data_IF_049904056986
#
_entry.id   IF_049904056986
#
_cell.length_a   1.000
_cell.length_b   1.000
_cell.length_c   1.000
_cell.angle_alpha   90.00
_cell.angle_beta   90.00
_cell.angle_gamma   90.00
#
_symmetry.space_group_name_H-M   'P 1'
#
loop_
_entity.id
_entity.type
_entity.pdbx_description
1 polymer ?
#
# COMPACT_ATOMS: atom_id res chain seq x y z
N UNK A 1 19.94 -11.73 -11.27
CA UNK A 1 19.24 -13.24 -10.38
C UNK A 1 17.97 -13.36 -10.98
N UNK A 2 17.60 -14.49 -11.64
CA UNK A 2 16.44 -14.83 -11.77
C UNK A 2 15.25 -14.87 -10.70
N UNK A 3 13.89 -14.19 -10.54
CA UNK A 3 13.17 -14.65 -9.65
C UNK A 3 12.31 -15.75 -9.79
N UNK A 4 12.27 -16.88 -9.22
CA UNK A 4 11.33 -18.27 -9.57
C UNK A 4 10.37 -18.42 -8.35
N UNK A 5 10.47 -17.87 -7.31
CA UNK A 5 9.43 -18.10 -5.91
C UNK A 5 9.57 -16.52 -5.04
N UNK A 6 8.55 -16.30 -5.34
CA UNK A 6 7.19 -15.51 -4.80
C UNK A 6 6.85 -16.18 -3.23
N UNK A 7 7.33 -14.98 -1.97
CA UNK A 7 6.74 -15.26 -0.87
C UNK A 7 5.66 -13.57 -0.84
N UNK A 8 4.41 -13.91 -0.57
CA UNK A 8 3.61 -12.92 -0.44
C UNK A 8 3.53 -13.03 1.40
N UNK A 9 3.39 -11.80 2.28
CA UNK A 9 3.05 -11.26 3.21
C UNK A 9 2.03 -10.55 3.14
N UNK A 10 0.64 -11.27 3.32
CA UNK A 10 -0.50 -10.77 3.06
C UNK A 10 -1.28 -10.62 2.05
N UNK A 11 -2.04 -11.73 2.36
CA UNK A 11 -3.14 -12.33 1.60
C UNK A 11 -4.85 -11.81 1.20
N UNK A 12 -4.59 -10.13 1.53
CA UNK A 12 -5.71 -9.28 1.09
C UNK A 12 -6.00 -8.66 -0.40
N UNK A 13 -6.06 -7.77 -0.91
CA UNK A 13 -7.01 -7.12 -2.08
C UNK A 13 -5.44 -7.43 -3.16
N UNK A 14 -4.52 -6.30 -2.16
CA UNK A 14 -3.41 -6.16 -3.47
C UNK A 14 -2.36 -7.64 -3.75
N UNK A 15 -2.67 -8.57 -2.58
CA UNK A 15 -1.37 -9.65 -2.72
C UNK A 15 -2.10 -10.78 -3.34
N UNK A 16 -3.95 -11.27 -3.68
CA UNK A 16 -3.76 -11.46 -4.19
C UNK A 16 -3.97 -11.44 -5.85
N UNK A 17 -4.41 -10.37 -6.32
CA UNK A 17 -4.21 -9.29 -7.49
C UNK A 17 -3.05 -9.68 -8.11
N UNK A 18 -1.92 -9.33 -7.53
CA UNK A 18 -0.72 -9.74 -7.81
C UNK A 18 -0.27 -11.18 -7.70
N UNK A 19 -0.14 -11.70 -6.85
CA UNK A 19 -0.38 -13.12 -6.93
C UNK A 19 -0.74 -14.13 -7.51
N UNK A 20 -2.02 -14.07 -8.20
CA UNK A 20 -2.30 -14.37 -8.97
C UNK A 20 -2.03 -14.22 -10.40
N UNK A 21 -1.52 -12.99 -10.75
CA UNK A 21 -0.91 -12.56 -11.96
C UNK A 21 0.29 -13.59 -11.95
N UNK A 22 1.37 -13.30 -11.02
CA UNK A 22 2.30 -14.40 -10.90
C UNK A 22 1.98 -15.43 -11.24
N UNK A 23 1.10 -16.32 -10.34
CA UNK A 23 1.43 -17.51 -10.49
C UNK A 23 0.45 -18.15 -11.80
N UNK A 24 -0.41 -17.08 -12.41
CA UNK A 24 -0.55 -17.04 -13.87
C UNK A 24 0.21 -17.29 -15.24
N UNK A 25 1.57 -17.06 -14.59
CA UNK A 25 2.91 -16.22 -15.58
C UNK A 25 4.05 -17.79 -15.28
N UNK A 26 3.80 -18.29 -13.91
CA UNK A 26 4.90 -18.67 -13.69
C UNK A 26 4.49 -20.15 -12.84
N UNK A 27 3.51 -20.20 -12.96
CA UNK A 27 2.67 -21.17 -12.45
C UNK A 27 2.52 -21.43 -10.20
N UNK A 28 1.21 -21.96 -9.84
CA UNK A 28 1.28 -21.60 -9.05
C UNK A 28 2.32 -22.13 -7.79
N UNK A 29 3.40 -23.10 -7.91
CA UNK A 29 4.50 -23.39 -6.92
C UNK A 29 5.55 -22.14 -7.17
N UNK A 30 5.56 -21.30 -8.01
CA UNK A 30 5.83 -19.83 -8.15
C UNK A 30 6.01 -18.93 -6.62
N UNK A 31 4.45 -19.02 -6.38
CA UNK A 31 3.84 -18.30 -5.58
C UNK A 31 3.32 -19.12 -4.16
N UNK A 32 3.55 -18.11 -2.90
CA UNK A 32 3.27 -18.78 -1.79
C UNK A 32 2.62 -17.87 -0.74
N UNK A 33 1.75 -17.71 0.15
CA UNK A 33 1.38 -16.54 0.92
C UNK A 33 1.49 -17.28 2.13
N UNK A 34 2.62 -16.56 3.12
CA UNK A 34 3.12 -16.74 4.32
C UNK A 34 2.49 -16.18 5.20
N UNK A 35 2.25 -17.15 6.47
CA UNK A 35 1.59 -16.46 7.58
C UNK A 35 2.06 -16.88 8.63
N UNK A 36 1.76 -16.07 9.85
CA UNK A 36 2.37 -16.64 11.22
C UNK A 36 1.01 -17.59 11.45
N UNK A 37 1.83 -18.72 12.42
CA UNK A 37 1.05 -20.00 12.78
C UNK A 37 -0.47 -19.56 12.97
N UNK A 38 -0.66 -18.68 14.36
CA UNK A 38 -2.42 -18.11 14.11
C UNK A 38 -2.78 -18.00 13.57
N UNK A 39 -1.99 -17.02 12.53
CA UNK A 39 -3.30 -16.40 10.86
C UNK A 39 -3.73 -17.72 10.04
N UNK A 40 -2.38 -18.53 10.10
CA UNK A 40 -2.55 -20.11 9.38
C UNK A 40 -3.58 -20.67 9.95
N UNK A 41 -3.89 -20.94 10.97
CA UNK A 41 -5.12 -21.31 11.59
C UNK A 41 -6.59 -20.95 11.06
N UNK A 42 -6.25 -19.75 11.25
CA UNK A 42 -7.87 -19.00 10.94
C UNK A 42 -7.86 -19.02 9.49
N UNK A 43 -6.85 -18.81 8.50
CA UNK A 43 -7.48 -18.28 7.01
C UNK A 43 -6.84 -19.29 6.28
N UNK A 44 -5.83 -20.28 6.37
CA UNK A 44 -5.32 -21.15 5.26
C UNK A 44 -6.68 -21.97 4.53
N UNK A 45 -7.57 -22.42 5.38
CA UNK A 45 -9.06 -23.04 4.69
C UNK A 45 -9.66 -21.91 3.77
N UNK A 46 -9.47 -20.84 3.65
CA UNK A 46 -10.68 -19.52 3.41
C UNK A 46 -10.63 -19.95 1.74
N UNK A 47 -11.64 -19.81 1.54
CA UNK A 47 -11.87 -20.27 0.07
C UNK A 47 -12.19 -18.96 -0.51
N UNK A 48 -11.45 -18.51 -1.76
CA UNK A 48 -10.57 -17.09 -1.99
C UNK A 48 -11.29 -17.38 -3.29
N UNK A 49 -11.71 -16.18 -4.37
CA UNK A 49 -11.96 -16.64 -5.47
C UNK A 49 -10.84 -15.12 -6.09
N UNK A 50 -10.88 -14.74 -7.63
CA UNK A 50 -10.34 -13.86 -8.04
C UNK A 50 -11.38 -13.57 -9.21
N UNK A 51 -12.17 -13.12 -9.82
CA UNK A 51 -12.83 -12.27 -10.70
C UNK A 51 -13.85 -13.71 -11.21
N UNK A 52 -14.52 -14.29 -9.84
CA UNK A 52 -15.38 -15.15 -9.94
C UNK A 52 -14.65 -16.59 -10.24
N UNK A 53 -13.27 -16.60 -10.10
CA UNK A 53 -12.35 -18.26 -10.23
C UNK A 53 -12.14 -18.41 -9.04
N UNK A 54 -12.36 -19.63 -8.67
CA UNK A 54 -11.37 -20.01 -7.52
C UNK A 54 -9.42 -19.72 -7.36
N UNK A 55 -9.21 -19.18 -6.13
CA UNK A 55 -8.05 -19.11 -6.31
C UNK A 55 -6.91 -20.55 -5.24
N UNK A 56 -6.63 -21.18 -6.07
CA UNK A 56 -5.91 -22.35 -4.86
C UNK A 56 -4.42 -22.30 -4.82
N UNK A 57 -4.36 -20.64 -4.71
CA UNK A 57 -2.84 -20.60 -4.30
C UNK A 57 -2.99 -20.93 -2.63
N UNK A 58 -1.33 -21.46 -2.93
CA UNK A 58 -0.89 -22.14 -1.54
C UNK A 58 -0.49 -21.39 -0.08
N UNK A 59 -1.05 -21.27 1.00
CA UNK A 59 -0.85 -20.50 1.94
C UNK A 59 0.17 -21.57 2.42
N UNK A 60 1.14 -20.85 3.30
CA UNK A 60 2.19 -21.61 4.48
C UNK A 60 2.72 -20.86 5.23
N UNK A 61 2.78 -21.95 6.43
CA UNK A 61 3.12 -21.44 7.50
C UNK A 61 4.42 -21.06 8.12
N UNK A 62 4.35 -19.78 8.67
CA UNK A 62 6.43 -19.29 8.73
C UNK A 62 7.14 -19.93 9.43
N UNK A 63 6.42 -20.96 9.89
CA UNK A 63 7.51 -22.21 10.93
C UNK A 63 7.92 -23.37 10.24
N UNK A 64 7.35 -23.46 9.02
CA UNK A 64 7.47 -24.06 7.53
C UNK A 64 7.94 -23.70 6.46
N UNK A 65 7.98 -22.71 6.23
CA UNK A 65 8.54 -21.37 4.86
C UNK A 65 10.06 -21.65 5.00
N UNK A 66 10.25 -21.37 3.40
CA UNK A 66 12.07 -21.50 2.87
C UNK A 66 11.84 -20.01 3.01
N UNK A 67 13.17 -19.57 2.69
CA UNK A 67 13.69 -18.51 1.92
C UNK A 67 12.89 -18.35 0.79
N UNK A 68 12.54 -17.02 0.33
CA UNK A 68 12.63 -17.32 -1.65
C UNK A 68 12.91 -16.42 -1.94
N UNK A 69 13.34 -15.90 -3.41
CA UNK A 69 14.06 -15.10 -4.23
C UNK A 69 13.59 -13.33 -3.94
N UNK A 70 11.87 -13.47 -3.39
CA UNK A 70 11.72 -11.99 -3.62
C UNK A 70 10.40 -12.30 -2.27
N UNK A 71 10.39 -11.25 -1.83
CA UNK A 71 9.40 -11.31 -0.63
C UNK A 71 8.47 -10.16 -1.03
N UNK A 72 7.21 -10.06 -1.17
CA UNK A 72 6.14 -8.82 -1.27
C UNK A 72 5.22 -8.61 -0.40
N UNK A 73 5.50 -7.51 0.70
CA UNK A 73 4.83 -6.72 1.54
C UNK A 73 3.44 -6.64 1.47
N UNK A 74 2.39 -6.86 1.45
CA UNK A 74 0.77 -6.15 0.88
C UNK A 74 -0.04 -6.43 2.12
N UNK A 75 0.71 -6.04 3.68
CA UNK A 75 -0.39 -5.89 4.75
C UNK A 75 -1.41 -4.60 4.83
N UNK A 76 -1.84 -4.56 5.63
CA UNK A 76 -2.37 -3.03 6.02
C UNK A 76 -1.43 -2.93 7.29
N UNK A 77 -0.84 -1.36 7.51
CA UNK A 77 0.24 -1.05 8.50
C UNK A 77 -0.13 -1.22 9.53
N UNK A 78 -1.49 -1.75 10.33
CA UNK A 78 -2.34 -2.19 11.66
C UNK A 78 -1.62 -3.57 11.95
N UNK A 79 -0.77 -4.40 10.47
CA UNK A 79 -0.08 -5.67 11.18
C UNK A 79 1.39 -5.60 10.43
N UNK A 80 1.59 -4.68 10.64
CA UNK A 80 3.29 -4.35 9.85
C UNK A 80 4.31 -5.19 10.91
N UNK A 81 4.10 -4.88 12.59
CA UNK A 81 5.28 -5.18 13.12
C UNK A 81 5.25 -7.05 13.31
N UNK A 82 3.91 -7.46 12.90
CA UNK A 82 4.15 -9.27 12.86
C UNK A 82 4.50 -9.46 11.79
N UNK A 83 4.10 -8.69 10.27
CA UNK A 83 4.37 -9.26 9.13
C UNK A 83 6.20 -9.27 9.33
N UNK A 84 6.39 -8.41 9.98
CA UNK A 84 8.16 -8.36 9.47
C UNK A 84 8.63 -9.36 10.30
N UNK A 85 7.93 -9.74 11.42
CA UNK A 85 8.21 -11.05 12.29
C UNK A 85 8.04 -12.55 11.41
N UNK A 86 7.21 -12.29 10.95
CA UNK A 86 6.79 -13.58 9.60
C UNK A 86 7.92 -13.53 8.82
N UNK A 87 8.69 -12.38 7.75
CA UNK A 87 9.57 -12.42 6.56
C UNK A 87 10.60 -12.61 7.49
N UNK A 88 10.93 -12.74 8.65
CA UNK A 88 12.59 -13.37 9.53
C UNK A 88 12.45 -14.65 8.79
N UNK A 89 11.23 -15.21 8.23
CA UNK A 89 11.63 -16.90 8.23
C UNK A 89 11.31 -17.27 6.75
N UNK A 90 11.55 -16.26 5.58
CA UNK A 90 11.29 -15.98 4.39
C UNK A 90 12.59 -15.28 3.98
N UNK A 91 12.98 -14.53 4.44
CA UNK A 91 14.43 -13.85 3.78
C UNK A 91 15.31 -14.59 4.40
N UNK A 92 16.04 -14.60 3.22
CA UNK A 92 17.40 -15.49 3.24
C UNK A 92 18.53 -13.95 2.48
N UNK A 93 19.67 -14.56 2.83
CA UNK A 93 21.42 -13.31 2.19
C UNK A 93 20.86 -12.86 0.86
N UNK A 94 19.60 -12.97 -0.03
CA UNK A 94 20.15 -13.10 -0.89
C UNK A 94 18.17 -12.38 -1.91
N UNK A 95 17.47 -12.91 -0.45
CA UNK A 95 16.18 -12.59 -1.20
C UNK A 95 16.07 -10.85 -1.72
N UNK A 96 15.41 -10.73 -2.50
CA UNK A 96 14.82 -9.51 -2.69
C UNK A 96 13.81 -8.92 -2.16
N UNK A 97 13.17 -7.53 -1.79
CA UNK A 97 12.41 -7.02 -0.93
C UNK A 97 11.81 -6.30 -1.61
N UNK A 98 10.00 -6.47 -1.57
CA UNK A 98 9.10 -5.31 -2.15
C UNK A 98 8.24 -5.28 -1.02
N UNK A 99 7.68 -3.86 -1.18
CA UNK A 99 6.31 -3.29 -0.20
C UNK A 99 5.64 -2.75 -0.99
N UNK A 100 4.34 -2.91 -0.83
CA UNK A 100 3.03 -2.38 -1.92
C UNK A 100 1.98 -1.82 -0.86
N UNK A 101 2.54 -1.87 0.44
CA UNK A 101 1.90 -1.17 1.55
C UNK A 101 1.23 0.24 1.32
N UNK A 102 0.46 0.64 1.63
CA UNK A 102 -0.10 2.12 1.50
C UNK A 102 1.15 3.03 2.59
N UNK A 103 1.02 4.25 2.20
CA UNK A 103 2.17 5.37 3.03
C UNK A 103 3.82 4.86 2.99
N UNK A 104 4.14 5.52 3.63
CA UNK A 104 5.90 5.63 3.39
C UNK A 104 6.67 5.47 4.48
N UNK A 105 6.36 4.12 5.67
CA UNK A 105 6.96 3.96 6.94
C UNK A 105 7.45 2.41 6.44
N UNK A 106 6.72 1.53 5.77
CA UNK A 106 7.19 0.27 5.78
C UNK A 106 8.25 -0.32 5.01
N UNK A 107 8.72 0.32 4.20
CA UNK A 107 10.17 0.01 4.03
C UNK A 107 11.32 0.77 4.44
N UNK A 108 11.02 2.01 5.01
CA UNK A 108 12.34 1.97 6.26
C UNK A 108 11.97 0.89 7.52
N UNK A 109 10.98 0.52 7.35
CA UNK A 109 10.97 -0.72 8.82
C UNK A 109 11.52 -1.89 8.56
N UNK A 110 11.42 -2.43 7.06
CA UNK A 110 12.08 -3.33 6.33
C UNK A 110 13.46 -3.59 6.30
N UNK A 111 14.02 -1.84 5.88
CA UNK A 111 15.41 -1.88 5.60
C UNK A 111 16.16 -1.04 6.81
N UNK A 112 15.38 -1.09 8.51
CA UNK A 112 15.88 -1.10 9.58
C UNK A 112 16.26 -2.70 10.10
N UNK A 113 15.35 -3.60 9.66
CA UNK A 113 15.48 -5.27 10.04
C UNK A 113 16.24 -6.29 8.91
N UNK A 114 16.50 -5.73 7.37
CA UNK A 114 16.70 -6.35 6.32
C UNK A 114 17.77 -5.65 5.66
N UNK A 115 17.78 -4.18 5.51
CA UNK A 115 18.85 -3.83 4.61
C UNK A 115 18.63 -3.13 3.70
N UNK A 116 19.04 -1.93 2.88
CA UNK A 116 18.56 -1.52 1.74
C UNK A 116 19.11 -1.95 0.81
N UNK A 117 20.03 -2.88 0.88
CA UNK A 117 20.37 -3.34 0.12
C UNK A 117 19.77 -4.44 -1.27
N UNK A 118 18.80 -5.05 -0.67
CA UNK A 118 17.92 -6.00 -1.55
C UNK A 118 16.66 -5.33 -1.27
N UNK A 119 16.46 -4.23 -1.09
CA UNK A 119 14.64 -3.83 -0.94
C UNK A 119 14.65 -2.78 -1.77
N UNK A 120 13.63 -2.76 -2.43
CA UNK A 120 13.71 -1.34 -3.49
C UNK A 120 12.22 -0.86 -2.67
N UNK A 121 11.78 0.82 -2.91
CA UNK A 121 11.00 1.19 -2.69
C UNK A 121 9.49 1.23 -3.52
N UNK A 122 8.48 1.05 -3.08
CA UNK A 122 7.28 1.07 -4.34
C UNK A 122 6.42 1.42 -3.85
N UNK A 123 4.75 1.76 -4.60
CA UNK A 123 3.57 1.76 -4.75
C UNK A 123 2.92 1.02 -5.76
N UNK A 124 1.74 0.41 -5.75
CA UNK A 124 0.48 0.41 -6.70
C UNK A 124 -0.56 1.73 -6.19
N UNK A 125 -1.42 1.79 -8.15
CA UNK A 125 -1.79 2.63 -8.36
C UNK A 125 -2.83 2.47 -9.19
N UNK A 126 -3.69 2.76 -9.20
CA UNK A 126 -5.00 2.83 -10.23
C UNK A 126 -5.47 1.61 -10.23
N UNK A 127 -5.59 0.91 -9.49
CA UNK A 127 -6.57 -0.12 -9.44
C UNK A 127 -8.28 0.06 -9.04
N UNK A 128 -8.82 -0.82 -9.02
CA UNK A 128 -10.32 -0.76 -9.21
C UNK A 128 -10.76 -2.04 -8.55
N UNK A 129 -9.65 -2.40 -7.74
CA UNK A 129 -9.55 -3.87 -6.83
C UNK A 129 -10.88 -3.34 -5.92
N UNK A 130 -11.77 -4.54 -5.59
CA UNK A 130 -12.35 -4.80 -4.39
C UNK A 130 -12.45 -6.29 -4.10
N UNK A 131 -11.88 -6.38 -2.47
CA UNK A 131 -11.74 -7.53 -1.82
C UNK A 131 -12.78 -7.66 -0.72
N UNK A 132 -14.04 -8.48 -1.30
CA UNK A 132 -15.13 -8.36 0.13
C UNK A 132 -15.28 -10.28 0.55
N UNK A 133 -15.44 -11.01 1.56
CA UNK A 133 -15.99 -12.14 1.95
C UNK A 133 -15.38 -13.04 0.89
N UNK A 134 -13.78 -12.94 0.86
CA UNK A 134 -13.17 -13.69 0.02
C UNK A 134 -13.15 -13.68 -1.76
N UNK A 135 -13.77 -12.60 -1.89
CA UNK A 135 -13.62 -12.37 -3.46
C UNK A 135 -13.22 -11.26 -3.59
N UNK A 136 -12.46 -11.66 -4.80
CA UNK A 136 -11.20 -9.97 -5.21
C UNK A 136 -11.84 -10.07 -6.36
N UNK A 137 -12.29 -9.31 -7.09
CA UNK A 137 -13.33 -8.58 -8.48
C UNK A 137 -11.89 -7.28 -8.76
N UNK A 138 -11.93 -7.00 -10.42
CA UNK A 138 -11.62 -5.98 -10.51
C UNK A 138 -11.19 -6.16 -11.84
N UNK A 139 -11.82 -5.09 -12.64
CA UNK A 139 -11.57 -4.86 -14.04
C UNK A 139 -10.03 -4.13 -15.00
N UNK A 140 -9.62 -3.31 -13.63
CA UNK A 140 -8.10 -2.71 -14.06
C UNK A 140 -7.18 -3.18 -12.88
N UNK A 141 -6.35 -3.87 -12.78
CA UNK A 141 -5.19 -4.34 -12.08
C UNK A 141 -4.19 -3.04 -11.72
N UNK A 142 -4.67 -2.16 -12.09
CA UNK A 142 -3.63 -0.90 -12.16
C UNK A 142 -2.35 -0.74 -12.11
N UNK A 143 -1.10 -0.48 -11.70
CA UNK A 143 -0.04 -0.75 -12.08
C UNK A 143 1.07 -0.21 -10.97
N UNK A 144 2.34 -1.42 -10.79
CA UNK A 144 3.30 -0.77 -9.72
C UNK A 144 4.34 0.05 -10.51
N UNK A 145 4.67 1.01 -9.65
CA UNK A 145 5.58 2.18 -9.35
C UNK A 145 7.22 1.96 -8.45
N UNK A 146 7.92 1.33 -8.79
CA UNK A 146 8.98 0.85 -7.65
C UNK A 146 10.56 1.97 -7.95
N UNK A 147 11.67 1.55 -7.43
CA UNK A 147 12.58 1.97 -7.88
C UNK A 147 13.94 2.05 -6.92
N UNK A 148 14.75 2.48 -6.84
CA UNK A 148 15.94 2.18 -6.04
C UNK A 148 15.80 3.15 -4.29
N UNK A 149 16.49 2.72 -3.53
CA UNK A 149 16.39 3.84 -2.29
C UNK A 149 18.00 3.67 -2.27
N UNK A 150 18.44 5.31 -1.23
CA UNK A 150 20.10 5.05 -1.05
C UNK A 150 20.47 3.65 -0.45
N UNK A 151 21.15 3.37 -1.23
CA UNK A 151 21.61 1.79 -1.01
C UNK A 151 21.28 0.38 -1.15
N UNK A 152 20.22 0.14 -2.11
CA UNK A 152 19.54 -0.49 -2.87
C UNK A 152 20.56 -0.81 -4.20
N UNK A 153 20.62 -2.31 -4.11
CA UNK A 153 21.60 -2.60 -5.32
C UNK A 153 20.58 -2.68 -6.72
N UNK A 154 21.67 -1.91 -8.13
CA UNK A 154 20.85 -1.60 -9.30
C UNK A 154 20.26 -2.95 -9.81
N UNK A 155 21.36 -4.26 -9.38
CA UNK A 155 20.70 -6.03 -10.06
C UNK A 155 19.40 -6.01 -9.34
N UNK A 156 19.12 -5.57 -7.82
CA UNK A 156 18.01 -5.61 -7.36
C UNK A 156 16.76 -5.14 -8.07
N UNK A 157 16.91 -3.93 -8.59
CA UNK A 157 15.71 -3.37 -9.42
C UNK A 157 15.31 -3.73 -11.05
N UNK A 158 16.68 -4.30 -11.24
CA UNK A 158 16.53 -4.98 -12.38
C UNK A 158 16.42 -6.55 -12.31
N UNK A 159 16.02 -7.01 -11.43
CA UNK A 159 15.47 -8.28 -11.36
C UNK A 159 13.72 -8.53 -11.44
N UNK A 160 13.09 -7.46 -10.39
CA UNK A 160 11.98 -6.95 -10.27
C UNK A 160 11.54 -6.46 -11.31
N UNK A 161 12.35 -5.77 -11.78
CA UNK A 161 11.61 -5.48 -13.51
C UNK A 161 11.38 -6.36 -14.15
N UNK A 162 12.40 -7.28 -14.78
CA UNK A 162 11.93 -8.64 -15.10
C UNK A 162 11.23 -9.69 -14.82
N UNK A 163 11.11 -9.64 -13.38
CA UNK A 163 9.62 -10.68 -13.24
C UNK A 163 8.88 -9.73 -13.55
N UNK A 164 8.20 -8.32 -13.26
CA UNK A 164 6.58 -7.55 -13.51
C UNK A 164 6.57 -7.51 -15.07
N UNK A 165 7.85 -7.75 -15.87
CA UNK A 165 7.95 -7.57 -16.95
C UNK A 165 7.19 -9.32 -17.81
N UNK A 166 8.16 -10.00 -17.06
CA UNK A 166 7.93 -11.68 -17.27
C UNK A 166 6.54 -12.17 -16.97
N UNK A 167 5.65 -11.55 -15.98
CA UNK A 167 4.43 -11.90 -15.47
C UNK A 167 3.17 -11.09 -16.40
N UNK A 168 3.83 -10.03 -17.34
CA UNK A 168 2.55 -8.60 -17.42
C UNK A 168 2.85 -7.68 -16.61
N UNK A 169 2.78 -7.72 -15.51
CA UNK A 169 2.22 -7.05 -14.67
C UNK A 169 2.65 -5.82 -15.15
N UNK A 170 1.81 -4.70 -15.37
CA UNK A 170 2.13 -3.25 -15.65
C UNK A 170 2.78 -2.69 -14.58
N UNK A 171 4.10 -2.03 -14.73
CA UNK A 171 4.80 -1.13 -14.31
C UNK A 171 5.92 -0.41 -14.38
N UNK A 172 6.45 0.70 -13.76
CA UNK A 172 7.13 1.54 -13.95
C UNK A 172 8.35 1.77 -12.31
N UNK A 173 10.25 1.30 -13.43
CA UNK A 173 10.47 2.04 -12.54
C UNK A 173 11.29 3.32 -12.88
N UNK A 174 11.25 3.80 -11.35
CA UNK A 174 11.05 5.29 -11.22
C UNK A 174 12.47 5.64 -10.65
N UNK A 175 13.06 6.94 -11.42
CA UNK A 175 14.53 6.95 -11.41
C UNK A 175 13.96 8.34 -9.44
N UNK A 176 12.76 8.50 -9.35
CA UNK A 176 12.37 9.13 -8.13
C UNK A 176 11.31 8.58 -7.81
N UNK A 177 11.43 7.51 -7.21
CA UNK A 177 10.40 6.72 -6.59
C UNK A 177 9.82 7.34 -5.14
N UNK A 178 10.90 8.43 -4.64
CA UNK A 178 10.43 8.88 -3.09
C UNK A 178 9.29 9.77 -3.39
N UNK A 179 9.61 10.24 -4.27
CA UNK A 179 8.68 12.10 -5.14
C UNK A 179 7.30 11.54 -5.35
N UNK A 180 7.20 10.08 -5.90
CA UNK A 180 6.07 9.20 -6.02
C UNK A 180 5.14 8.86 -4.95
N UNK A 181 6.14 8.42 -3.84
CA UNK A 181 5.39 7.81 -2.74
C UNK A 181 4.95 8.64 -1.90
N UNK A 182 5.32 9.73 -1.76
CA UNK A 182 4.66 10.93 -1.19
C UNK A 182 3.39 12.25 -2.19
N UNK A 183 3.81 12.11 -3.64
CA UNK A 183 2.46 12.18 -4.12
C UNK A 183 1.35 11.16 -3.68
N UNK A 184 1.82 10.17 -3.65
CA UNK A 184 0.45 9.06 -3.31
C UNK A 184 0.10 9.42 -1.92
N UNK A 185 0.62 9.72 -1.14
CA UNK A 185 0.74 9.60 0.38
C UNK A 185 0.05 11.13 0.37
N UNK A 186 0.29 12.13 -0.25
CA UNK A 186 -0.30 13.09 -0.12
C UNK A 186 -1.86 13.21 -0.48
N UNK A 187 -2.44 13.06 -1.91
CA UNK A 187 -3.31 12.01 -2.27
C UNK A 187 -4.31 11.02 -1.31
N UNK A 188 -3.92 10.46 -0.66
CA UNK A 188 -4.24 9.26 0.35
C UNK A 188 -4.75 9.62 0.92
N UNK A 189 -3.37 10.90 2.34
CA UNK A 189 -3.76 11.51 3.27
C UNK A 189 -5.04 12.61 2.95
N UNK A 190 -5.23 13.52 2.20
CA UNK A 190 -6.09 14.45 1.70
C UNK A 190 -7.58 13.39 1.64
N UNK A 191 -7.61 12.92 0.21
CA UNK A 191 -9.35 12.39 -0.22
C UNK A 191 -9.60 11.08 0.89
N UNK A 192 -8.51 9.71 1.21
CA UNK A 192 -8.93 8.92 2.16
C UNK A 192 -9.74 9.65 3.25
N UNK A 193 -8.90 9.94 3.94
CA UNK A 193 -9.63 10.30 5.37
C UNK A 193 -10.46 11.11 5.33
N UNK A 194 -10.81 12.08 4.58
CA UNK A 194 -11.79 13.08 4.15
C UNK A 194 -12.87 12.21 3.77
N UNK A 195 -13.16 11.40 3.10
CA UNK A 195 -14.37 10.34 2.67
C UNK A 195 -14.87 9.59 4.02
N UNK A 196 -13.65 9.13 4.94
CA UNK A 196 -13.59 8.46 5.80
C UNK A 196 -14.03 9.42 7.03
N UNK A 197 -13.74 10.37 7.46
CA UNK A 197 -14.04 11.38 8.54
C UNK A 197 -15.76 11.75 7.96
N UNK A 198 -16.54 12.36 6.84
CA UNK A 198 -17.34 12.53 6.21
C UNK A 198 -18.14 11.51 6.38
N UNK A 199 -17.84 10.48 6.01
CA UNK A 199 -19.03 9.18 4.94
C UNK A 199 -19.11 9.25 3.75
N UNK A 200 -18.19 10.03 3.06
CA UNK A 200 -18.51 10.65 1.66
C UNK A 200 -18.01 9.49 0.47
N UNK A 201 -17.70 10.06 -0.81
CA UNK A 201 -17.80 9.41 -2.04
C UNK A 201 -16.50 10.41 -2.42
N UNK A 202 -15.65 9.93 -3.76
CA UNK A 202 -15.08 10.98 -4.42
C UNK A 202 -15.80 12.18 -4.48
N UNK A 203 -17.13 12.00 -5.19
CA UNK A 203 -18.08 13.13 -5.37
C UNK A 203 -18.00 14.28 -4.68
N UNK A 204 -18.34 14.34 -3.54
CA UNK A 204 -19.09 14.71 -1.95
C UNK A 204 -17.34 15.40 -2.01
N UNK A 205 -16.81 15.08 -1.59
CA UNK A 205 -15.02 15.53 -1.54
C UNK A 205 -14.72 16.74 -2.34
N UNK A 206 -14.88 16.05 -3.84
CA UNK A 206 -14.17 16.99 -4.83
C UNK A 206 -15.05 17.75 -5.17
N UNK A 207 -16.76 18.24 -4.56
CA UNK A 207 -17.78 19.23 -4.73
C UNK A 207 -16.94 20.98 -4.48
N UNK A 208 -17.26 21.58 -5.44
CA UNK A 208 -16.73 22.85 -5.84
C UNK A 208 -16.89 23.82 -3.97
N UNK A 209 -16.67 24.31 -3.57
CA UNK A 209 -16.90 25.03 -2.75
C UNK A 209 -17.34 24.23 -1.00
N UNK A 210 -17.37 22.96 -1.13
CA UNK A 210 -18.25 22.28 0.39
C UNK A 210 -16.64 22.31 1.30
N UNK A 211 -17.07 21.45 2.24
CA UNK A 211 -16.15 21.65 3.50
C UNK A 211 -15.35 20.52 3.18
N UNK A 212 -16.30 19.59 2.87
CA UNK A 212 -15.09 18.08 2.68
C UNK A 212 -14.03 18.72 1.53
N UNK A 213 -14.12 19.15 0.13
CA UNK A 213 -13.17 19.72 -0.47
C UNK A 213 -12.45 20.62 0.51
N UNK A 214 -12.38 21.32 1.04
CA UNK A 214 -11.84 22.41 2.31
C UNK A 214 -10.95 21.71 2.91
N UNK A 215 -11.31 20.35 3.71
CA UNK A 215 -10.69 19.89 4.27
C UNK A 215 -9.64 18.39 3.87
N UNK A 216 -9.76 17.63 2.33
CA UNK A 216 -9.22 17.16 1.17
C UNK A 216 -7.87 17.98 0.97
N UNK A 217 -8.33 19.26 0.47
CA UNK A 217 -6.81 20.18 -0.33
C UNK A 217 -6.10 20.84 1.27
N UNK A 218 -6.64 21.01 2.21
CA UNK A 218 -6.14 21.39 3.61
C UNK A 218 -4.51 20.70 3.92
N UNK A 219 -5.60 18.89 3.69
CA UNK A 219 -4.64 17.59 4.27
C UNK A 219 -3.20 17.96 3.34
N UNK A 220 -3.83 18.12 2.33
CA UNK A 220 -2.86 17.69 1.18
C UNK A 220 -2.06 18.91 1.33
N UNK A 221 -1.90 20.12 1.49
CA UNK A 221 -1.28 20.92 1.70
C UNK A 221 -0.07 21.37 3.08
N UNK A 222 -0.74 20.16 4.00
CA UNK A 222 0.08 20.13 5.16
C UNK A 222 0.78 18.97 4.80
N UNK A 223 0.25 17.54 3.96
CA UNK A 223 1.12 16.76 3.68
C UNK A 223 2.35 17.27 2.90
N UNK A 224 2.18 18.37 1.46
CA UNK A 224 3.67 18.15 1.08
C UNK A 224 4.39 19.69 1.59
N UNK A 225 3.57 20.31 2.96
CA UNK A 225 4.85 21.37 3.77
C UNK A 225 5.81 20.24 4.65
N UNK A 226 5.24 18.95 4.77
CA UNK A 226 6.29 18.32 5.41
C UNK A 226 7.00 17.22 4.57
N UNK A 227 6.30 17.25 3.12
CA UNK A 227 7.43 16.32 2.45
C UNK A 227 8.48 17.08 2.28
N UNK A 228 8.29 18.27 1.76
CA UNK A 228 9.46 19.42 1.82
C UNK A 228 10.61 19.48 3.03
N UNK A 229 9.85 19.42 3.76
CA UNK A 229 10.98 19.44 5.32
C UNK A 229 11.74 18.34 5.20
N UNK A 230 10.86 16.92 4.95
CA UNK A 230 11.76 15.69 5.06
C UNK A 230 12.38 15.83 3.23
N UNK A 231 12.67 16.91 2.70
CA UNK A 231 13.76 16.91 1.46
C UNK A 231 12.66 16.15 0.10
N UNK A 232 11.70 16.37 -0.01
CA UNK A 232 10.83 15.59 -1.00
C UNK A 232 10.40 17.02 -1.70
N UNK A 233 10.61 17.39 -2.62
CA UNK A 233 10.12 18.81 -3.68
C UNK A 233 8.88 18.69 -4.13
N UNK A 234 7.92 18.34 -3.29
CA UNK A 234 6.46 18.64 -4.08
C UNK A 234 6.66 19.69 -4.24
N UNK A 235 5.26 19.85 -5.25
CA UNK A 235 4.93 21.08 -5.90
C UNK A 235 3.17 21.55 -5.28
N UNK A 236 2.96 22.56 -5.99
CA UNK A 236 1.18 22.87 -5.81
C UNK A 236 1.09 21.99 -7.15
N UNK A 237 1.75 22.04 -8.19
CA UNK A 237 1.86 21.29 -9.54
C UNK A 237 1.14 20.00 -9.20
N UNK A 238 1.83 19.22 -8.43
CA UNK A 238 1.55 17.38 -7.96
C UNK A 238 0.61 17.79 -7.40
N UNK A 239 0.72 18.20 -6.08
CA UNK A 239 -1.04 18.67 -5.50
C UNK A 239 -2.20 18.80 -6.66
N UNK A 240 -2.19 19.97 -7.69
CA UNK A 240 -3.19 20.43 -8.73
C UNK A 240 -3.51 18.79 -9.09
N UNK A 241 -2.64 18.11 -9.74
CA UNK A 241 -2.77 17.12 -10.56
C UNK A 241 -3.29 16.12 -10.11
N UNK A 242 -3.31 15.85 -8.41
CA UNK A 242 -3.75 15.25 -8.03
C UNK A 242 -4.96 15.30 -7.44
N UNK A 243 -5.53 16.75 -7.34
CA UNK A 243 -6.88 17.04 -6.99
C UNK A 243 -7.70 16.75 -8.59
N UNK A 244 -6.89 17.07 -9.11
CA UNK A 244 -7.90 16.83 -11.07
C UNK A 244 -7.44 15.17 -11.41
N UNK A 245 -6.81 14.35 -10.84
CA UNK A 245 -6.97 12.95 -11.17
C UNK A 245 -8.32 12.48 -9.79
N UNK A 246 -8.59 13.01 -9.01
CA UNK A 246 -9.65 12.52 -8.26
C UNK A 246 -11.02 13.07 -8.82
N UNK A 247 -10.92 14.35 -9.60
CA UNK A 247 -12.17 14.94 -10.27
C UNK A 247 -12.43 13.87 -11.31
N UNK A 248 -11.82 13.01 -11.84
CA UNK A 248 -11.44 12.45 -12.93
C UNK A 248 -12.39 11.62 -12.78
N UNK A 249 -12.45 10.95 -11.65
CA UNK A 249 -13.09 9.51 -11.36
C UNK A 249 -14.31 9.63 -10.87
N UNK A 250 -15.13 8.12 -11.23
CA UNK A 250 -16.50 7.84 -10.82
C UNK A 250 -16.72 8.74 -9.36
N UNK A 251 -17.45 9.77 -9.59
CA UNK A 251 -17.84 10.87 -8.75
C UNK A 251 -18.44 9.94 -7.22
N UNK A 252 -19.10 8.88 -7.62
CA UNK A 252 -19.94 7.33 -6.97
C UNK A 252 -18.86 6.36 -6.05
N UNK A 253 -17.47 6.66 -6.51
CA UNK A 253 -17.18 5.73 -6.11
C UNK A 253 -16.34 6.49 -4.34
N UNK A 254 -16.05 5.34 -3.64
CA UNK A 254 -15.39 5.37 -2.66
C UNK A 254 -14.14 4.60 -2.53
N UNK A 255 -13.14 5.78 -1.90
CA UNK A 255 -11.54 4.82 -1.45
C UNK A 255 -11.62 4.19 -0.49
N UNK A 256 -10.20 3.55 -0.33
CA UNK A 256 -10.53 2.22 0.62
C UNK A 256 -10.59 2.83 2.01
N UNK A 257 -10.20 3.77 3.11
CA UNK A 257 -10.63 3.71 3.68
C UNK A 257 -12.37 4.45 4.27
N UNK A 258 -13.32 5.12 3.03
CA UNK A 258 -14.31 4.93 3.27
C UNK A 258 -14.90 3.70 2.86
N UNK A 259 -14.77 2.67 2.33
CA UNK A 259 -15.18 1.59 1.97
C UNK A 259 -14.31 0.44 3.76
N UNK A 260 -13.95 0.64 3.79
CA UNK A 260 -13.24 0.17 5.70
C UNK A 260 -14.37 0.85 6.58
N UNK A 261 -15.18 2.17 6.31
CA UNK A 261 -15.75 2.53 6.93
C UNK A 261 -17.18 2.35 7.42
N UNK A 262 -17.40 1.62 6.05
CA UNK A 262 -18.78 0.84 5.81
C UNK A 262 -18.72 -0.30 6.16
N UNK A 263 -17.62 -1.37 6.41
CA UNK A 263 -16.99 -2.43 6.43
C UNK A 263 -17.11 -2.42 8.50
N UNK A 264 -16.94 -1.19 8.87
CA UNK A 264 -16.70 -1.33 10.48
C UNK A 264 -15.00 -1.73 10.31
N UNK A 265 -14.17 -1.62 10.07
CA UNK A 265 -12.54 -2.44 9.83
C UNK A 265 -11.81 -1.38 10.63
N UNK A 266 -10.67 -1.18 11.28
CA UNK A 266 -9.59 -0.70 11.39
C UNK A 266 -9.15 0.06 10.29
N UNK A 267 -9.10 1.41 10.04
CA UNK A 267 -7.99 2.17 8.87
C UNK A 267 -6.76 2.59 9.24
N UNK A 268 -6.14 3.04 8.19
CA UNK A 268 -4.76 3.11 8.52
C UNK A 268 -4.38 4.43 8.53
N UNK A 269 -5.29 5.43 9.58
CA UNK A 269 -5.36 6.41 10.03
C UNK A 269 -3.92 6.94 10.63
N UNK A 270 -3.56 5.88 11.12
CA UNK A 270 -1.68 6.01 12.18
C UNK A 270 -0.55 6.07 10.88
N UNK A 271 -0.86 5.79 9.43
CA UNK A 271 0.23 5.81 8.44
C UNK A 271 -0.14 6.90 7.93
N UNK A 272 -1.61 7.24 7.74
CA UNK A 272 -1.60 9.18 7.15
C UNK A 272 -1.66 10.10 7.90
N UNK A 273 -2.52 10.62 8.77
CA UNK A 273 -2.32 11.64 9.13
C UNK A 273 -1.70 11.52 10.21
N UNK A 274 -1.42 10.03 10.87
CA UNK A 274 -0.51 9.79 11.99
C UNK A 274 0.97 10.29 11.91
N UNK A 275 0.98 9.54 10.46
CA UNK A 275 2.69 10.24 10.24
C UNK A 275 2.83 11.43 9.85
N UNK A 276 2.23 12.01 9.00
CA UNK A 276 2.07 13.46 8.76
C UNK A 276 2.36 14.38 10.39
N UNK A 277 1.39 14.42 10.98
CA UNK A 277 1.19 14.64 12.22
C UNK A 277 2.29 14.41 13.06
N UNK A 278 3.21 13.25 12.87
CA UNK A 278 4.56 12.93 13.72
C UNK A 278 5.97 13.81 12.86
N UNK A 279 6.10 13.71 11.48
CA UNK A 279 6.77 14.39 11.05
C UNK A 279 6.50 16.21 10.91
N UNK A 280 5.20 16.34 10.89
CA UNK A 280 5.53 17.72 10.92
C UNK A 280 5.44 18.33 12.63
N UNK A 281 5.50 17.69 13.70
CA UNK A 281 5.96 17.54 14.64
C UNK A 281 7.60 17.87 15.02
N UNK A 282 8.35 16.82 14.47
CA UNK A 282 10.16 16.93 14.08
C UNK A 282 10.72 18.61 13.58
N UNK A 283 9.57 18.51 13.11
CA UNK A 283 10.09 19.87 11.92
C UNK A 283 9.05 21.02 12.24
N UNK A 284 8.48 21.29 13.62
CA UNK A 284 7.90 22.36 14.04
C UNK A 284 6.88 22.84 12.64
N UNK A 285 6.23 22.30 12.19
CA UNK A 285 5.03 22.53 11.30
C UNK A 285 3.83 22.33 11.46
N UNK A 286 2.93 23.27 11.90
CA UNK A 286 1.27 23.02 11.54
C UNK A 286 0.46 22.31 10.64
N UNK A 287 -0.41 21.20 11.25
CA UNK A 287 -0.82 20.52 10.73
C UNK A 287 -2.29 20.08 11.70
N UNK A 288 -2.73 21.33 11.87
CA UNK A 288 -3.80 20.85 11.89
C UNK A 288 -5.61 20.57 11.21
N UNK A 289 -5.50 20.25 10.10
CA UNK A 289 -5.84 19.45 9.17
C UNK A 289 -5.90 17.94 9.57
N UNK A 290 -4.95 17.93 9.25
CA UNK A 290 -4.19 16.44 9.83
C UNK A 290 -4.93 16.06 11.37
N UNK A 291 -4.23 16.65 11.95
CA UNK A 291 -4.91 16.42 13.45
C UNK A 291 -6.30 16.33 14.03
N UNK A 292 -6.75 17.17 13.11
CA UNK A 292 -8.53 16.97 13.56
C UNK A 292 -8.96 15.84 12.53
N UNK A 293 -8.66 15.26 11.11
CA UNK A 293 -8.88 14.37 10.33
C UNK A 293 -8.58 12.88 11.77
N UNK A 294 -7.22 12.99 12.25
CA UNK A 294 -6.51 11.56 13.32
C UNK A 294 -7.65 11.32 14.31
N UNK A 295 -7.83 12.63 14.96
CA UNK A 295 -9.08 12.30 15.61
C UNK A 295 -10.09 12.26 15.51
N UNK A 296 -10.98 12.65 14.48
CA UNK A 296 -12.20 12.24 14.23
C UNK A 296 -12.57 10.69 13.59
N UNK A 297 -11.63 10.28 12.89
CA UNK A 297 -11.22 9.00 12.28
C UNK A 297 -11.31 7.99 13.69
N UNK A 298 -10.25 8.30 14.35
CA UNK A 298 -10.38 7.73 15.64
C UNK A 298 -11.61 7.39 16.38
N UNK A 299 -12.49 8.63 17.01
CA UNK A 299 -13.58 8.22 17.23
C UNK A 299 -14.54 7.73 16.80
N UNK A 300 -14.56 7.70 15.42
CA UNK A 300 -15.38 6.80 14.50
C UNK A 300 -15.02 5.47 14.96
N UNK A 301 -13.61 5.24 15.19
CA UNK A 301 -13.63 4.26 15.23
C UNK A 301 -13.53 3.19 16.66
N UNK A 302 -13.73 4.00 17.33
CA UNK A 302 -14.29 3.42 18.76
C UNK A 302 -15.89 3.71 18.66
N UNK A 303 -16.13 3.98 17.78
CA UNK A 303 -18.04 3.89 18.21
C UNK A 303 -18.42 2.48 17.35
N UNK A 304 -17.49 1.90 16.91
CA UNK A 304 -17.65 0.49 16.30
C UNK A 304 -17.53 -0.79 17.07
#
# INVERSE_FOLDING_TARGET
MQINKVAFIGKGGVGLLYGSMIAKALGNDAVEYVMDDARFERHAGDALTVNGKPCDLTSVRASKAAPADLVILTVKTTGLDQALKTMERVVGPNTLIASLCNGITSEQKIAERFGWKHTVLGICQGMDAVFLNGALTFTNAGEIRFGAAAGTEPATVTAIDELYTRCGIAHTVESDIAHRMWAKLMLNDGINQTCMAYGGTYGSATEPGSEQRRCFVSAMRETLAVANAEGIELTEADLTQMVHLIEGIDPAGMPSMAQDRVARRKTEVDEFAGTICRLAAKHNIQAPQNEWLYQRIRDIEKSW
#
